data_IF_776887894819
#
_entry.id   IF_776887894819
#
_cell.length_a   1.000
_cell.length_b   1.000
_cell.length_c   1.000
_cell.angle_alpha   90.00
_cell.angle_beta   90.00
_cell.angle_gamma   90.00
#
_symmetry.space_group_name_H-M   'P 1'
#
loop_
_entity.id
_entity.type
_entity.pdbx_description
1 polymer ?
#
# COMPACT_ATOMS: atom_id res chain seq x y z
N UNK A 1 -10.80 38.69 -50.13
CA UNK A 1 -10.60 40.30 -49.31
C UNK A 1 -9.73 39.78 -48.32
N UNK A 2 -8.91 40.98 -48.32
CA UNK A 2 -7.37 40.69 -47.59
C UNK A 2 -8.33 41.03 -45.84
N UNK A 3 -9.51 41.43 -45.52
CA UNK A 3 -10.35 41.06 -44.31
C UNK A 3 -11.05 39.72 -44.17
N UNK A 4 -11.34 39.31 -45.10
CA UNK A 4 -11.69 37.82 -45.07
C UNK A 4 -10.40 36.89 -44.57
N UNK A 5 -9.29 36.55 -45.65
CA UNK A 5 -8.26 35.70 -45.34
C UNK A 5 -8.04 36.33 -44.19
N UNK A 6 -7.67 37.38 -43.49
CA UNK A 6 -7.37 37.69 -42.02
C UNK A 6 -7.84 36.92 -41.17
N UNK A 7 -9.03 36.64 -41.06
CA UNK A 7 -10.95 36.56 -40.43
C UNK A 7 -10.14 34.98 -40.34
N UNK A 8 -10.27 34.58 -41.25
CA UNK A 8 -9.74 33.09 -41.51
C UNK A 8 -8.83 32.46 -41.38
N UNK A 9 -7.83 33.34 -41.65
CA UNK A 9 -6.06 33.11 -40.49
C UNK A 9 -5.81 32.78 -39.04
N UNK A 10 -6.95 33.68 -38.61
CA UNK A 10 -7.14 34.03 -37.03
C UNK A 10 -7.93 32.78 -36.32
N UNK A 11 -8.90 32.38 -37.44
CA UNK A 11 -9.42 31.47 -36.88
C UNK A 11 -9.19 30.17 -36.94
N UNK A 12 -8.02 30.14 -38.14
CA UNK A 12 -6.95 28.72 -37.78
C UNK A 12 -6.15 29.24 -36.52
N UNK A 13 -5.11 30.14 -36.29
CA UNK A 13 -4.65 30.15 -35.33
C UNK A 13 -5.03 30.03 -34.21
N UNK A 14 -6.17 30.35 -33.56
CA UNK A 14 -7.42 30.23 -32.62
C UNK A 14 -7.28 28.94 -32.35
N UNK A 15 -8.11 27.70 -33.33
CA UNK A 15 -8.35 26.72 -33.25
C UNK A 15 -7.06 25.99 -33.08
N UNK A 16 -6.01 26.00 -33.57
CA UNK A 16 -4.51 25.74 -33.39
C UNK A 16 -4.09 26.27 -31.44
N UNK A 17 -3.92 26.75 -31.14
CA UNK A 17 -3.48 27.56 -30.03
C UNK A 17 -4.58 26.87 -28.52
N UNK A 18 -6.01 26.65 -28.92
CA UNK A 18 -6.57 25.87 -28.20
C UNK A 18 -6.45 24.32 -28.14
N UNK A 19 -5.73 24.03 -29.35
CA UNK A 19 -5.93 22.60 -29.37
C UNK A 19 -3.87 22.21 -28.65
N UNK A 20 -3.08 23.21 -28.90
CA UNK A 20 -1.69 23.39 -28.36
C UNK A 20 -2.29 23.52 -26.75
N UNK A 21 -2.88 24.49 -26.00
CA UNK A 21 -3.17 24.40 -24.68
C UNK A 21 -4.06 23.02 -24.38
N UNK A 22 -4.75 22.28 -24.97
CA UNK A 22 -5.76 21.27 -24.49
C UNK A 22 -4.37 20.02 -24.67
N UNK A 23 -3.56 20.36 -25.56
CA UNK A 23 -2.57 19.17 -25.64
C UNK A 23 -1.79 19.26 -24.28
N UNK A 24 -1.12 21.04 -24.03
CA UNK A 24 -0.19 21.18 -22.96
C UNK A 24 -1.21 20.50 -21.12
N UNK A 25 -2.24 21.14 -21.48
CA UNK A 25 -3.18 20.37 -20.52
C UNK A 25 -3.25 18.80 -19.83
N UNK A 26 -3.54 18.06 -21.27
CA UNK A 26 -3.34 16.65 -21.24
C UNK A 26 -1.77 16.16 -21.01
N UNK A 27 -0.92 17.09 -21.12
CA UNK A 27 0.17 16.03 -21.03
C UNK A 27 0.69 16.88 -19.78
N UNK A 28 0.60 17.89 -18.88
CA UNK A 28 0.45 18.13 -17.55
C UNK A 28 -0.61 17.11 -16.76
N UNK A 29 -1.27 16.58 -16.95
CA UNK A 29 -2.28 16.27 -16.38
C UNK A 29 -1.63 14.63 -16.20
N UNK A 30 -1.01 14.08 -17.34
CA UNK A 30 0.22 12.44 -17.39
C UNK A 30 1.02 12.85 -16.75
N UNK A 31 1.74 13.93 -16.39
CA UNK A 31 3.23 14.40 -16.22
C UNK A 31 2.52 14.20 -14.55
N UNK A 32 1.75 14.32 -13.81
CA UNK A 32 1.27 14.54 -12.79
C UNK A 32 0.58 13.41 -12.31
N UNK A 33 0.17 12.53 -13.21
CA UNK A 33 -0.14 11.32 -12.40
C UNK A 33 1.57 10.23 -12.99
N UNK A 34 1.87 10.48 -13.91
CA UNK A 34 3.41 10.26 -13.64
C UNK A 34 4.27 10.20 -12.08
N UNK A 35 3.99 11.38 -12.14
CA UNK A 35 4.53 11.95 -10.64
C UNK A 35 4.15 11.38 -9.72
N UNK A 36 2.93 11.19 -9.40
CA UNK A 36 1.75 10.59 -8.20
C UNK A 36 2.65 8.95 -8.74
N UNK A 37 2.39 8.25 -9.50
CA UNK A 37 2.69 6.95 -9.72
C UNK A 37 4.76 6.77 -9.67
N UNK A 38 4.84 7.85 -9.76
CA UNK A 38 6.71 8.26 -9.63
C UNK A 38 7.29 8.24 -8.00
N UNK A 39 6.36 8.86 -7.22
CA UNK A 39 6.77 9.06 -5.90
C UNK A 39 6.35 8.16 -5.30
N UNK A 40 7.80 7.46 -4.88
CA UNK A 40 7.84 5.82 -4.37
C UNK A 40 6.98 5.95 -3.29
N UNK A 41 6.00 5.17 -3.07
CA UNK A 41 4.70 5.27 -1.53
C UNK A 41 6.17 4.81 -0.67
N UNK A 42 5.36 5.95 0.35
CA UNK A 42 6.31 5.97 1.95
C UNK A 42 6.40 3.98 2.12
N UNK A 43 7.39 3.40 2.31
CA UNK A 43 7.13 1.93 3.19
C UNK A 43 7.49 1.83 4.20
N UNK A 44 8.35 2.95 4.92
CA UNK A 44 9.15 3.13 6.01
C UNK A 44 8.60 2.44 7.28
N UNK A 45 6.85 2.86 7.04
CA UNK A 45 5.70 2.21 8.16
C UNK A 45 5.61 1.12 8.16
N UNK A 46 5.47 0.93 7.11
CA UNK A 46 4.88 -0.82 6.52
C UNK A 46 6.15 -1.57 6.85
N UNK A 47 7.78 -0.94 6.21
CA UNK A 47 8.88 -1.94 6.50
C UNK A 47 9.08 -2.22 8.02
N UNK A 48 8.75 -1.24 9.08
CA UNK A 48 8.92 -1.06 10.31
C UNK A 48 7.60 -1.83 11.07
N UNK A 49 6.75 -1.85 10.33
CA UNK A 49 5.62 -3.48 11.79
C UNK A 49 5.66 -4.70 10.68
N UNK A 50 6.15 -4.45 9.83
CA UNK A 50 6.13 -6.29 9.25
C UNK A 50 6.91 -7.16 10.26
N UNK A 51 8.13 -6.54 10.73
CA UNK A 51 9.09 -7.75 11.74
C UNK A 51 7.91 -8.16 12.83
N UNK A 52 6.79 -7.27 13.15
CA UNK A 52 6.19 -7.57 14.01
C UNK A 52 5.38 -9.32 14.13
N UNK A 53 4.73 -9.37 12.67
CA UNK A 53 4.11 -10.74 11.91
C UNK A 53 5.03 -11.51 12.20
N UNK A 54 6.53 -11.56 12.30
CA UNK A 54 7.21 -12.97 12.65
C UNK A 54 7.31 -13.32 14.10
N UNK A 55 6.97 -12.55 15.42
CA UNK A 55 6.91 -12.80 16.78
C UNK A 55 6.10 -14.35 16.47
N UNK A 56 6.51 -15.13 17.39
CA UNK A 56 6.29 -16.33 17.99
C UNK A 56 6.44 -16.59 19.21
N UNK A 57 5.78 -17.15 19.86
CA UNK A 57 5.55 -17.43 20.98
C UNK A 57 6.53 -18.21 21.74
N UNK A 58 7.21 -18.39 22.78
CA UNK A 58 8.33 -19.47 23.05
C UNK A 58 7.44 -20.35 24.35
N UNK A 59 7.38 -21.59 23.48
CA UNK A 59 6.30 -22.31 24.37
C UNK A 59 7.30 -23.43 25.80
N UNK A 60 8.78 -23.58 25.39
CA UNK A 60 9.46 -24.19 25.90
C UNK A 60 9.42 -23.53 27.52
N UNK A 61 9.36 -24.58 28.27
CA UNK A 61 9.42 -23.91 29.58
C UNK A 61 7.99 -23.42 30.43
N UNK A 62 6.88 -23.26 29.53
CA UNK A 62 5.92 -23.00 29.98
C UNK A 62 4.81 -24.25 30.29
N UNK A 63 3.58 -23.33 30.56
CA UNK A 63 2.66 -24.44 31.19
C UNK A 63 2.07 -25.11 29.87
N UNK A 64 1.51 -26.73 29.89
CA UNK A 64 1.00 -27.19 28.71
C UNK A 64 -0.50 -26.47 28.38
N UNK A 65 -0.88 -26.05 29.27
CA UNK A 65 -2.72 -25.80 29.13
C UNK A 65 -2.15 -24.40 28.22
N UNK A 66 -1.09 -23.40 28.48
CA UNK A 66 -1.31 -22.56 28.33
C UNK A 66 -0.14 -22.34 26.88
N UNK A 67 0.36 -23.59 26.46
CA UNK A 67 0.66 -23.39 25.22
C UNK A 67 -0.27 -24.41 24.25
N UNK A 68 -1.73 -24.72 24.85
CA UNK A 68 -2.58 -25.22 23.72
C UNK A 68 -3.30 -24.33 23.59
N UNK A 69 -3.17 -23.44 24.74
CA UNK A 69 -4.45 -21.95 24.44
C UNK A 69 -3.56 -21.02 23.37
N UNK A 70 -2.21 -21.51 23.32
CA UNK A 70 -1.63 -20.41 22.64
C UNK A 70 -1.80 -20.98 20.89
N UNK A 71 -1.53 -22.26 21.25
CA UNK A 71 -1.05 -23.09 19.64
C UNK A 71 -2.94 -22.60 19.18
N UNK A 72 -3.65 -23.09 19.61
CA UNK A 72 -5.31 -22.69 19.15
C UNK A 72 -5.75 -21.62 18.63
N UNK A 73 -4.60 -20.84 19.18
CA UNK A 73 -5.40 -19.29 19.02
C UNK A 73 -4.55 -18.98 17.59
N UNK A 74 -3.30 -19.17 17.78
CA UNK A 74 -2.50 -19.82 16.44
C UNK A 74 -3.46 -19.96 15.26
N UNK A 75 -3.83 -21.23 15.50
CA UNK A 75 -4.19 -21.96 14.73
C UNK A 75 -5.77 -20.99 13.93
N UNK A 76 -6.57 -20.55 14.71
CA UNK A 76 -7.37 -19.74 14.06
C UNK A 76 -7.15 -18.16 13.66
N UNK A 77 -5.69 -17.70 14.24
CA UNK A 77 -5.16 -15.97 13.07
C UNK A 77 -4.49 -16.36 11.93
N UNK A 78 -3.86 -17.67 12.09
CA UNK A 78 -3.11 -18.46 10.73
C UNK A 78 -3.70 -17.82 9.54
N UNK A 79 -4.34 -18.16 8.72
CA UNK A 79 -4.46 -17.41 7.44
C UNK A 79 -4.71 -15.69 7.07
N UNK A 80 -5.34 -15.17 8.79
CA UNK A 80 -5.38 -13.97 8.52
C UNK A 80 -3.73 -13.20 8.70
N UNK A 81 -2.70 -14.27 9.66
CA UNK A 81 -1.44 -13.59 9.51
C UNK A 81 -0.62 -14.00 8.21
N UNK A 82 -0.62 -14.97 7.59
CA UNK A 82 0.07 -15.31 6.65
C UNK A 82 -0.73 -14.13 5.47
N UNK A 83 -1.89 -13.97 5.11
CA UNK A 83 -1.99 -12.82 4.44
C UNK A 83 -1.55 -11.54 4.81
N UNK A 84 -1.78 -11.12 5.83
CA UNK A 84 -1.26 -9.47 6.26
C UNK A 84 0.58 -9.81 5.85
N UNK A 85 1.43 -11.27 5.82
CA UNK A 85 2.47 -11.20 5.55
C UNK A 85 3.06 -11.23 4.33
N UNK A 86 2.15 -12.16 3.67
CA UNK A 86 2.25 -11.86 2.23
C UNK A 86 2.24 -10.86 1.57
N UNK A 87 0.62 -10.21 2.31
CA UNK A 87 0.80 -8.47 1.47
C UNK A 87 1.88 -7.65 1.60
N UNK A 88 2.17 -7.76 2.73
CA UNK A 88 3.60 -6.36 2.72
C UNK A 88 4.40 -6.63 2.62
N UNK A 89 4.74 -8.35 2.60
CA UNK A 89 6.08 -8.26 1.64
C UNK A 89 6.00 -7.86 -0.13
N UNK A 90 4.75 -8.49 -0.28
CA UNK A 90 4.48 -8.32 -1.78
C UNK A 90 4.62 -6.95 -2.39
N UNK A 91 3.84 -5.67 -1.32
CA UNK A 91 4.14 -4.50 -1.46
C UNK A 91 5.16 -3.56 -1.27
N UNK A 92 6.29 -4.30 0.14
CA UNK A 92 7.16 -3.83 0.17
C UNK A 92 8.57 -4.00 -0.96
N UNK A 93 8.09 -5.48 -1.94
CA UNK A 93 8.96 -5.90 -3.08
C UNK A 93 8.79 -5.26 -3.86
N UNK A 94 7.45 -4.52 -4.16
CA UNK A 94 6.93 -4.10 -5.41
C UNK A 94 7.18 -2.24 -5.70
N UNK A 95 8.06 -2.43 -6.61
CA UNK A 95 8.79 -0.52 -6.83
C UNK A 95 7.31 0.16 -7.35
N UNK A 96 6.44 -0.87 -7.96
CA UNK A 96 5.16 0.09 -8.57
C UNK A 96 3.84 0.19 -7.34
N UNK A 97 4.31 -0.18 -6.22
CA UNK A 97 3.00 -0.03 -5.27
C UNK A 97 2.77 1.66 -5.20
N UNK A 98 1.82 1.31 -4.94
CA UNK A 98 0.47 2.54 -4.68
C UNK A 98 0.28 3.10 -2.88
N UNK A 99 0.59 4.40 -2.81
CA UNK A 99 0.17 4.75 -1.32
C UNK A 99 -0.95 3.89 -1.10
N UNK A 100 -1.87 4.01 -2.01
CA UNK A 100 -3.45 2.79 -1.73
C UNK A 100 -2.89 1.84 -1.07
N UNK A 101 -2.11 0.99 -2.17
CA UNK A 101 -1.53 -0.50 -1.62
C UNK A 101 -1.01 -0.87 -0.18
N UNK A 102 0.38 0.34 0.25
CA UNK A 102 0.96 0.51 1.40
C UNK A 102 -0.27 0.68 2.47
N UNK A 103 -1.52 1.33 2.17
CA UNK A 103 -1.94 1.84 3.34
C UNK A 103 -3.08 0.58 3.91
N UNK A 104 -2.98 -0.51 2.79
CA UNK A 104 -4.08 -1.45 3.01
C UNK A 104 -3.40 -2.73 3.40
N UNK A 105 -2.03 -2.70 3.42
CA UNK A 105 -1.35 -3.95 3.88
C UNK A 105 -0.89 -3.00 5.11
N UNK A 106 -0.74 -1.93 5.51
CA UNK A 106 -0.65 -1.56 7.33
C UNK A 106 -2.11 -2.40 7.90
N UNK A 107 -2.84 -1.78 7.00
CA UNK A 107 -4.29 -2.12 7.64
C UNK A 107 -4.19 -3.62 8.38
N UNK A 108 -4.23 -4.44 7.16
CA UNK A 108 -3.67 -5.86 7.55
C UNK A 108 -2.70 -5.81 8.93
N UNK A 109 -1.60 -5.38 8.98
CA UNK A 109 -0.87 -5.43 9.93
C UNK A 109 -1.59 -5.41 11.18
N UNK A 110 -1.98 -4.34 11.42
CA UNK A 110 -3.01 -3.05 12.46
C UNK A 110 -3.85 -4.10 13.06
N UNK A 111 -4.49 -4.70 12.15
CA UNK A 111 -6.06 -5.89 12.70
C UNK A 111 -5.31 -7.15 13.15
N UNK A 112 -4.35 -7.34 12.69
CA UNK A 112 -3.42 -9.03 13.14
C UNK A 112 -2.50 -9.46 14.17
N UNK A 113 -1.77 -7.84 14.11
CA UNK A 113 -0.94 -8.10 15.07
C UNK A 113 -1.89 -7.64 16.92
N UNK A 114 -2.41 -7.12 17.34
CA UNK A 114 -3.29 -7.51 18.13
C UNK A 114 -3.32 -9.06 18.91
N UNK A 115 -3.96 -9.88 18.02
CA UNK A 115 -4.47 -11.01 17.73
C UNK A 115 -3.44 -11.96 18.37
N UNK A 116 -1.93 -11.14 17.10
CA UNK A 116 -0.81 -12.10 17.56
C UNK A 116 -0.43 -11.78 18.77
N UNK A 117 -0.53 -10.61 19.45
CA UNK A 117 -0.10 -10.39 20.68
C UNK A 117 -0.84 -10.59 21.87
N UNK A 118 -1.90 -11.05 22.16
CA UNK A 118 -2.94 -11.62 22.45
C UNK A 118 -2.60 -13.29 22.98
N UNK A 119 -2.33 -13.95 21.79
CA UNK A 119 -2.25 -14.86 21.43
C UNK A 119 -0.62 -15.50 22.61
N UNK A 120 0.65 -14.92 22.17
CA UNK A 120 1.67 -14.91 22.78
C UNK A 120 1.75 -14.84 24.24
N UNK A 121 0.53 -13.86 24.67
CA UNK A 121 0.16 -13.30 25.88
C UNK A 121 -0.53 -14.30 27.15
N UNK A 122 -0.84 -15.51 25.99
CA UNK A 122 -1.77 -16.98 26.76
C UNK A 122 -0.64 -17.75 27.55
N UNK A 123 0.81 -17.46 26.91
CA UNK A 123 1.95 -18.63 27.66
C UNK A 123 1.99 -17.95 29.07
N UNK A 124 2.39 -18.64 29.86
CA UNK A 124 2.77 -18.80 31.13
C UNK A 124 3.67 -19.75 31.25
N UNK A 125 4.52 -19.35 32.26
CA UNK A 125 6.30 -20.52 32.72
C UNK A 125 5.21 -21.00 33.83
N UNK A 126 5.64 -22.35 33.72
CA UNK A 126 5.29 -23.33 34.97
C UNK A 126 5.97 -22.89 36.24
#
# INVERSE_FOLDING_TARGET
SSEAQSLIDNGDATAEEIRSEKTKVEEALTQLTEAKNALKADKSVLEQKRPGLNHVGVTEGKKPASVTAYNNEMTKIHDELEAAKTEADRVIHDDNATPAQVTAAIAKIDAVQPKLDNAISLLHDK
#
